data_IF_001856431037
#
_entry.id   IF_001856431037
#
_cell.length_a   1.000
_cell.length_b   1.000
_cell.length_c   1.000
_cell.angle_alpha   90.00
_cell.angle_beta   90.00
_cell.angle_gamma   90.00
#
_symmetry.space_group_name_H-M   'P 1'
#
loop_
_entity.id
_entity.type
_entity.pdbx_description
1 polymer ?
#
# COMPACT_ATOMS: atom_id res chain seq x y z
N UNK A 1 15.94 -18.62 -8.80
CA UNK A 1 16.38 -16.75 -8.98
C UNK A 1 14.60 -15.92 -9.19
N UNK A 2 13.86 -16.47 -8.67
CA UNK A 2 11.93 -15.93 -9.15
C UNK A 2 11.82 -14.83 -8.66
N UNK A 3 12.09 -14.71 -7.30
CA UNK A 3 11.29 -13.54 -6.11
C UNK A 3 12.50 -12.61 -6.66
N UNK A 4 13.53 -12.65 -7.19
CA UNK A 4 14.32 -11.42 -7.26
C UNK A 4 14.23 -10.79 -8.93
N UNK A 5 13.04 -11.01 -8.81
CA UNK A 5 12.46 -10.35 -10.12
C UNK A 5 11.59 -9.38 -9.61
N UNK A 6 10.48 -10.15 -8.59
CA UNK A 6 9.71 -9.48 -7.84
C UNK A 6 10.56 -8.26 -6.74
N UNK A 7 11.78 -8.21 -6.63
CA UNK A 7 12.70 -7.94 -5.76
C UNK A 7 13.27 -6.43 -6.77
N UNK A 8 13.18 -7.04 -7.97
CA UNK A 8 13.92 -6.63 -9.10
C UNK A 8 12.94 -5.09 -9.80
N UNK A 9 11.89 -4.53 -9.12
CA UNK A 9 11.17 -3.79 -9.38
C UNK A 9 11.91 -2.46 -9.34
N UNK A 10 12.78 -2.21 -8.49
CA UNK A 10 13.23 -1.19 -8.65
C UNK A 10 14.74 -1.26 -9.71
N UNK A 11 14.25 -1.29 -11.19
CA UNK A 11 14.61 -1.17 -12.97
C UNK A 11 14.59 0.21 -12.73
N UNK A 12 15.02 1.17 -13.35
CA UNK A 12 14.32 2.73 -13.35
C UNK A 12 13.72 2.78 -14.42
N UNK A 13 13.44 1.47 -15.83
CA UNK A 13 12.27 1.45 -16.60
C UNK A 13 11.28 0.97 -16.13
N UNK A 14 11.42 -0.07 -15.13
CA UNK A 14 10.21 -0.84 -14.37
C UNK A 14 9.47 -0.06 -13.50
N UNK A 15 10.22 0.41 -12.45
CA UNK A 15 9.92 1.36 -10.95
C UNK A 15 9.10 2.33 -12.09
N UNK A 16 9.79 3.74 -13.15
CA UNK A 16 8.70 4.28 -13.97
C UNK A 16 7.86 3.99 -14.57
N UNK A 17 7.85 2.90 -15.22
CA UNK A 17 6.07 2.40 -15.80
C UNK A 17 5.72 2.14 -15.33
N UNK A 18 5.75 1.43 -13.37
CA UNK A 18 4.71 1.27 -12.29
C UNK A 18 4.25 2.51 -11.91
N UNK A 19 5.07 3.74 -11.70
CA UNK A 19 4.84 5.27 -11.72
C UNK A 19 3.72 5.91 -12.51
N UNK A 20 4.09 5.47 -13.75
CA UNK A 20 3.35 6.16 -15.06
C UNK A 20 2.57 5.62 -15.06
N UNK A 21 2.54 4.38 -15.02
CA UNK A 21 1.04 3.64 -15.16
C UNK A 21 -0.23 3.45 -14.44
N UNK A 22 0.63 3.71 -12.49
CA UNK A 22 -0.09 4.50 -11.92
C UNK A 22 -0.93 6.01 -12.12
N UNK A 23 0.17 6.64 -11.79
CA UNK A 23 -0.18 8.22 -12.43
C UNK A 23 -1.28 8.16 -13.74
N UNK A 24 -1.14 7.37 -14.47
CA UNK A 24 -2.09 7.25 -16.07
C UNK A 24 -3.76 6.88 -15.39
N UNK A 25 -3.61 5.70 -14.77
CA UNK A 25 -4.95 5.06 -13.86
C UNK A 25 -5.29 6.17 -12.92
N UNK A 26 -4.59 7.17 -12.17
CA UNK A 26 -5.01 8.02 -11.19
C UNK A 26 -5.20 9.20 -11.09
N UNK A 27 -5.57 9.46 -13.13
CA UNK A 27 -5.30 11.19 -13.68
C UNK A 27 -7.25 11.90 -13.49
N UNK A 28 -7.60 11.35 -12.13
CA UNK A 28 -8.95 11.59 -11.94
C UNK A 28 -9.15 12.47 -10.44
N UNK A 29 -7.81 12.53 -9.50
CA UNK A 29 -8.69 12.63 -7.88
C UNK A 29 -7.59 12.74 -6.95
N UNK A 30 -6.54 12.75 -7.08
CA UNK A 30 -4.85 12.63 -6.13
C UNK A 30 -4.30 13.99 -6.73
N UNK A 31 -4.81 15.19 -7.42
CA UNK A 31 -4.05 16.79 -7.15
C UNK A 31 -4.71 17.60 -6.15
N UNK A 32 -5.81 17.16 -6.04
CA UNK A 32 -6.84 18.14 -5.23
C UNK A 32 -6.44 17.80 -3.45
N UNK A 33 -6.08 16.79 -3.01
CA UNK A 33 -6.04 16.72 -1.58
C UNK A 33 -4.45 17.04 -0.99
N UNK A 34 -3.70 17.59 -1.77
CA UNK A 34 -2.51 17.49 -0.95
C UNK A 34 -2.45 18.87 -0.27
N UNK A 35 -3.24 20.15 -0.54
CA UNK A 35 -3.59 20.92 -0.10
C UNK A 35 -4.47 21.51 0.62
N UNK A 36 -4.74 20.07 1.41
CA UNK A 36 -5.99 20.36 2.41
C UNK A 36 -5.45 19.20 3.57
N UNK A 37 -4.02 19.82 4.12
CA UNK A 37 -3.42 19.68 5.28
C UNK A 37 -4.49 19.69 6.82
N UNK A 38 -4.45 18.85 7.42
CA UNK A 38 -4.07 18.96 9.29
C UNK A 38 -5.76 19.56 9.60
N UNK A 39 -6.68 18.72 10.04
CA UNK A 39 -7.65 18.59 11.31
C UNK A 39 -8.45 19.75 11.09
N UNK A 40 -10.09 19.53 11.27
CA UNK A 40 -10.60 18.65 12.29
C UNK A 40 -11.76 18.03 11.74
N UNK A 41 -11.33 16.65 10.83
CA UNK A 41 -12.11 15.91 10.27
C UNK A 41 -12.72 14.64 11.38
N UNK A 42 -11.61 14.26 12.73
CA UNK A 42 -12.08 13.21 13.16
C UNK A 42 -13.29 13.46 13.96
N UNK A 43 -13.49 14.73 14.88
CA UNK A 43 -15.18 14.80 14.98
C UNK A 43 -16.42 15.01 14.08
N UNK A 44 -15.94 15.19 13.17
CA UNK A 44 -17.16 14.89 11.77
C UNK A 44 -17.92 14.11 11.96
N UNK A 45 -16.82 12.56 11.47
CA UNK A 45 -17.38 11.73 11.68
C UNK A 45 -17.74 11.20 12.49
N UNK A 46 -17.76 11.30 13.81
CA UNK A 46 -17.97 11.06 15.39
C UNK A 46 -19.38 11.42 15.05
N UNK A 47 -19.77 12.63 14.89
CA UNK A 47 -20.94 13.52 14.95
C UNK A 47 -22.07 12.94 13.91
N UNK A 48 -21.46 12.37 12.47
CA UNK A 48 -22.26 11.77 11.19
C UNK A 48 -22.90 10.77 12.34
N UNK A 49 -21.67 9.86 12.34
CA UNK A 49 -22.27 8.32 12.90
C UNK A 49 -23.16 8.55 14.13
N UNK A 50 -23.33 9.40 14.82
CA UNK A 50 -24.31 9.62 16.12
C UNK A 50 -25.64 9.91 15.70
N UNK A 51 -25.38 11.20 13.94
CA UNK A 51 -26.74 11.76 13.76
C UNK A 51 -27.29 10.38 12.45
N UNK A 52 -26.32 9.56 12.04
CA UNK A 52 -27.03 8.68 11.32
C UNK A 52 -27.10 7.38 12.21
N UNK A 53 -27.09 7.29 13.31
CA UNK A 53 -28.10 6.30 13.55
C UNK A 53 -29.17 6.65 14.31
N UNK A 54 -29.64 8.39 14.51
CA UNK A 54 -30.81 8.78 14.63
C UNK A 54 -31.58 8.25 13.51
N UNK A 55 -30.64 8.69 12.24
CA UNK A 55 -31.70 8.93 11.24
C UNK A 55 -32.11 7.83 10.81
N UNK A 56 -31.53 6.85 11.14
CA UNK A 56 -32.13 5.26 10.89
C UNK A 56 -33.42 4.93 10.82
N UNK A 57 -33.95 5.27 12.17
CA UNK A 57 -35.47 5.42 12.47
C UNK A 57 -36.62 5.34 11.78
N UNK A 58 -36.46 6.24 10.78
CA UNK A 58 -37.79 6.76 10.15
C UNK A 58 -37.45 6.52 8.43
N UNK A 59 -36.85 5.67 7.68
CA UNK A 59 -37.35 4.98 6.75
C UNK A 59 -37.39 3.04 6.48
N UNK A 60 -39.10 2.61 7.49
CA UNK A 60 -39.09 1.38 6.98
C UNK A 60 -39.81 1.42 5.81
N UNK A 61 -39.73 0.54 4.66
CA UNK A 61 -39.99 -0.49 5.06
C UNK A 61 -38.77 -1.73 4.75
N UNK A 62 -38.00 -2.38 4.49
CA UNK A 62 -36.55 -3.81 4.02
C UNK A 62 -36.20 -3.26 5.09
N UNK A 63 -35.55 -2.76 6.00
CA UNK A 63 -34.62 -2.76 6.87
C UNK A 63 -35.16 -3.46 7.72
N UNK A 64 -36.03 -3.78 8.24
CA UNK A 64 -36.48 -5.01 9.54
C UNK A 64 -36.22 -6.53 9.28
N UNK A 65 -35.76 -6.54 7.80
CA UNK A 65 -35.24 -8.21 7.85
C UNK A 65 -33.79 -8.05 7.63
N UNK A 66 -33.58 -7.59 7.32
CA UNK A 66 -31.51 -6.95 7.35
C UNK A 66 -30.94 -6.45 8.34
N UNK A 67 -32.25 -5.95 9.65
CA UNK A 67 -32.01 -5.49 10.84
C UNK A 67 -31.67 -6.43 11.91
N UNK A 68 -33.01 -7.66 11.91
CA UNK A 68 -32.69 -8.69 12.20
C UNK A 68 -31.26 -9.63 12.21
N UNK A 69 -30.78 -9.64 11.36
CA UNK A 69 -29.63 -10.47 10.99
C UNK A 69 -27.93 -9.32 11.73
N UNK A 70 -28.34 -8.23 12.59
CA UNK A 70 -26.88 -7.51 12.29
C UNK A 70 -27.35 -6.93 13.99
N UNK A 71 -28.39 -7.37 14.50
CA UNK A 71 -28.29 -7.22 15.94
C UNK A 71 -28.77 -8.84 16.86
N UNK A 72 -27.47 -9.61 17.34
CA UNK A 72 -27.39 -10.79 17.94
C UNK A 72 -27.03 -12.26 17.64
N UNK A 73 -26.92 -12.47 16.16
CA UNK A 73 -26.31 -13.62 15.61
C UNK A 73 -24.79 -13.80 15.38
N UNK A 74 -24.06 -14.79 15.82
CA UNK A 74 -23.30 -15.54 15.11
C UNK A 74 -23.25 -16.24 14.22
N UNK A 75 -24.17 -15.24 12.86
CA UNK A 75 -24.44 -16.02 11.47
C UNK A 75 -23.47 -15.25 10.57
N UNK A 76 -22.71 -15.69 10.06
CA UNK A 76 -21.42 -15.26 9.19
C UNK A 76 -22.06 -14.98 7.74
N UNK A 77 -22.16 -12.85 7.66
CA UNK A 77 -22.52 -12.46 6.94
C UNK A 77 -22.46 -12.13 5.32
N UNK A 78 -21.21 -13.38 5.23
CA UNK A 78 -20.87 -13.49 4.28
C UNK A 78 -21.86 -14.44 3.54
N UNK A 79 -22.69 -15.40 4.16
CA UNK A 79 -24.08 -16.46 3.77
C UNK A 79 -25.24 -15.69 3.20
N UNK A 80 -25.44 -14.51 4.32
CA UNK A 80 -26.23 -13.34 3.82
C UNK A 80 -26.40 -12.82 2.57
N UNK A 81 -24.53 -12.94 2.24
CA UNK A 81 -24.98 -11.84 0.77
C UNK A 81 -24.46 -12.85 -0.04
N UNK A 82 -24.26 -13.73 0.32
CA UNK A 82 -24.52 -15.46 -0.36
C UNK A 82 -25.75 -15.76 -1.07
N UNK A 83 -26.34 -15.72 -0.66
CA UNK A 83 -28.21 -15.13 -0.36
C UNK A 83 -28.84 -14.01 -1.19
N UNK A 84 -28.06 -13.32 -0.86
CA UNK A 84 -28.58 -12.01 -2.12
C UNK A 84 -28.28 -12.03 -3.00
N UNK A 85 -27.12 -12.32 -3.35
CA UNK A 85 -26.51 -12.98 -4.77
C UNK A 85 -27.01 -13.79 -5.36
N UNK A 86 -27.76 -15.12 -4.81
CA UNK A 86 -28.01 -16.09 -5.53
C UNK A 86 -29.47 -15.81 -6.28
N UNK A 87 -30.67 -14.69 -4.97
CA UNK A 87 -31.67 -13.88 -5.31
C UNK A 87 -31.54 -13.53 -6.55
N UNK A 88 -30.52 -12.37 -7.18
CA UNK A 88 -30.45 -11.43 -8.13
C UNK A 88 -29.74 -11.94 -8.99
N UNK A 89 -29.38 -12.69 -8.75
CA UNK A 89 -29.36 -13.83 -10.21
C UNK A 89 -29.75 -15.27 -10.92
N UNK A 90 -30.55 -15.46 -9.85
CA UNK A 90 -31.98 -16.53 -9.72
C UNK A 90 -32.85 -16.06 -11.17
N UNK A 91 -33.08 -14.98 -10.89
CA UNK A 91 -34.31 -14.00 -12.10
C UNK A 91 -33.57 -14.08 -13.31
N UNK A 92 -32.12 -13.38 -13.29
CA UNK A 92 -31.46 -12.82 -14.59
C UNK A 92 -30.74 -14.34 -15.11
N UNK A 93 -30.76 -15.48 -14.45
CA UNK A 93 -30.47 -16.55 -15.52
C UNK A 93 -31.63 -17.72 -15.02
N UNK A 94 -32.99 -17.30 -15.52
CA UNK A 94 -33.83 -18.05 -15.16
C UNK A 94 -34.24 -19.35 -14.25
N UNK A 95 -33.72 -19.17 -13.28
CA UNK A 95 -33.28 -20.08 -12.53
C UNK A 95 -34.56 -19.71 -11.33
N UNK A 96 -35.38 -18.88 -10.90
CA UNK A 96 -35.92 -17.98 -10.60
C UNK A 96 -37.23 -17.88 -11.25
N UNK A 97 -38.42 -17.69 -11.25
CA UNK A 97 -39.57 -17.47 -12.08
C UNK A 97 -39.92 -15.93 -11.29
N UNK A 98 -39.99 -16.15 -9.63
CA UNK A 98 -40.40 -15.31 -8.81
C UNK A 98 -39.90 -15.49 -7.60
N UNK A 99 -40.18 -14.21 -6.95
CA UNK A 99 -39.15 -13.64 -5.60
C UNK A 99 -39.44 -15.45 -4.31
N UNK A 100 -40.55 -15.96 -4.77
CA UNK A 100 -41.19 -16.95 -3.67
C UNK A 100 -39.77 -18.50 -4.14
N UNK A 101 -40.18 -18.54 -5.38
CA UNK A 101 -39.47 -19.81 -6.07
C UNK A 101 -38.00 -19.26 -6.06
N UNK A 102 -37.09 -18.16 -5.69
CA UNK A 102 -35.94 -17.93 -5.64
C UNK A 102 -35.58 -17.84 -4.27
N UNK A 103 -36.38 -17.66 -3.00
CA UNK A 103 -36.46 -18.48 -1.45
C UNK A 103 -36.35 -19.38 -1.64
N UNK A 104 -37.21 -20.76 -2.23
CA UNK A 104 -37.08 -21.87 -2.20
C UNK A 104 -35.71 -22.25 -2.48
N UNK A 105 -35.42 -22.28 -3.79
CA UNK A 105 -34.06 -22.35 -5.19
C UNK A 105 -32.52 -21.89 -3.91
N UNK A 106 -32.68 -20.65 -2.97
CA UNK A 106 -31.36 -20.35 -2.79
C UNK A 106 -31.61 -19.81 -1.18
N UNK A 107 -32.30 -21.15 -0.56
CA UNK A 107 -32.22 -21.90 0.43
C UNK A 107 -32.60 -23.14 0.74
N UNK A 108 -33.64 -23.57 1.13
CA UNK A 108 -34.30 -25.10 0.88
C UNK A 108 -34.13 -26.15 -0.01
N UNK A 109 -33.69 -25.53 -1.46
CA UNK A 109 -33.54 -26.59 -2.22
C UNK A 109 -31.51 -26.75 -2.60
N UNK A 110 -30.82 -25.97 -2.05
CA UNK A 110 -29.79 -25.91 -2.08
C UNK A 110 -29.14 -25.46 -3.28
N UNK A 111 -29.68 -24.41 -4.35
CA UNK A 111 -29.44 -24.00 -5.54
C UNK A 111 -28.59 -22.88 -5.25
N UNK A 112 -27.89 -21.98 -4.40
CA UNK A 112 -27.52 -21.03 -4.04
C UNK A 112 -25.86 -21.15 -4.95
N UNK A 113 -25.19 -22.06 -4.60
CA UNK A 113 -23.83 -22.17 -4.73
C UNK A 113 -23.91 -22.44 -6.20
N UNK A 114 -24.70 -23.63 -6.87
CA UNK A 114 -24.63 -23.49 -8.25
C UNK A 114 -25.03 -22.42 -9.14
N UNK A 115 -26.12 -21.63 -8.39
CA UNK A 115 -26.32 -20.43 -9.11
C UNK A 115 -25.28 -19.35 -8.88
N UNK A 116 -24.64 -19.10 -7.79
CA UNK A 116 -23.47 -18.00 -7.29
C UNK A 116 -22.38 -18.26 -8.33
N UNK A 117 -22.16 -19.50 -8.81
CA UNK A 117 -20.90 -20.38 -9.47
C UNK A 117 -20.99 -19.41 -10.94
N UNK A 118 -22.30 -19.14 -11.37
CA UNK A 118 -22.56 -18.95 -12.46
C UNK A 118 -22.60 -17.46 -12.85
N UNK A 119 -22.19 -16.35 -12.00
CA UNK A 119 -21.83 -14.75 -12.00
C UNK A 119 -20.79 -14.09 -13.03
N UNK A 120 -20.13 -14.75 -13.52
CA UNK A 120 -19.28 -14.90 -14.93
C UNK A 120 -20.10 -15.00 -16.18
N UNK A 121 -21.41 -15.56 -16.01
CA UNK A 121 -22.14 -15.36 -17.38
C UNK A 121 -22.99 -14.22 -17.97
N UNK A 122 -22.67 -13.23 -16.71
CA UNK A 122 -23.41 -12.16 -16.59
C UNK A 122 -22.47 -10.26 -16.45
N UNK A 123 -22.07 -9.54 -17.34
CA UNK A 123 -21.20 -8.96 -17.38
C UNK A 123 -21.57 -8.19 -15.70
N UNK A 124 -22.61 -7.52 -15.24
CA UNK A 124 -23.41 -7.16 -13.80
C UNK A 124 -22.55 -7.88 -12.72
N UNK A 125 -22.60 -8.71 -12.52
CA UNK A 125 -22.40 -10.00 -11.52
C UNK A 125 -20.64 -10.29 -11.45
N UNK A 126 -20.33 -10.30 -12.74
CA UNK A 126 -18.49 -10.84 -12.85
C UNK A 126 -18.12 -10.15 -11.53
N UNK A 127 -17.69 -8.99 -11.10
CA UNK A 127 -16.87 -8.77 -10.04
C UNK A 127 -17.46 -8.28 -8.74
N UNK A 128 -18.80 -8.92 -8.81
CA UNK A 128 -19.42 -9.25 -7.32
C UNK A 128 -18.30 -10.55 -6.58
N UNK A 129 -17.89 -10.22 -5.40
CA UNK A 129 -17.47 -11.47 -4.25
C UNK A 129 -18.57 -12.52 -3.97
N UNK A 130 -17.86 -13.48 -4.80
CA UNK A 130 -18.86 -14.72 -4.47
C UNK A 130 -19.10 -15.25 -3.04
N UNK A 131 -19.28 -16.77 -2.95
CA UNK A 131 -19.10 -17.49 -1.54
C UNK A 131 -17.39 -17.32 -1.33
N UNK A 132 -16.40 -17.50 -2.11
CA UNK A 132 -15.15 -17.99 -2.05
C UNK A 132 -14.26 -16.90 -2.99
N UNK A 133 -13.55 -15.88 -2.12
CA UNK A 133 -12.75 -14.93 -2.33
C UNK A 133 -11.68 -14.71 -1.85
N UNK A 134 -10.57 -13.17 -2.13
CA UNK A 134 -9.48 -13.50 -2.03
C UNK A 134 -9.23 -12.45 -2.43
N UNK A 135 -9.64 -11.33 -1.47
CA UNK A 135 -10.50 -9.85 -1.80
C UNK A 135 -8.80 -8.66 -2.04
N UNK A 136 -7.72 -8.79 -1.59
CA UNK A 136 -7.09 -8.06 -1.73
C UNK A 136 -6.24 -8.49 -3.16
N UNK A 137 -6.51 -9.75 -3.77
CA UNK A 137 -5.80 -10.36 -4.82
C UNK A 137 -6.76 -10.42 -5.94
N UNK A 138 -8.43 -10.32 -5.66
CA UNK A 138 -9.14 -10.33 -6.66
C UNK A 138 -8.68 -8.58 -7.12
N UNK A 139 -8.77 -7.60 -5.88
CA UNK A 139 -8.63 -6.71 -6.15
C UNK A 139 -7.60 -5.54 -7.34
N UNK A 140 -6.19 -6.68 -7.23
CA UNK A 140 -4.90 -6.58 -7.29
C UNK A 140 -4.84 -6.89 -9.06
N UNK A 141 -5.88 -8.40 -8.96
CA UNK A 141 -6.17 -8.85 -10.74
C UNK A 141 -6.41 -7.91 -11.63
N UNK A 142 -7.38 -7.08 -10.89
CA UNK A 142 -7.81 -6.40 -11.74
C UNK A 142 -7.09 -4.98 -12.50
N UNK A 143 -5.98 -5.01 -12.33
CA UNK A 143 -5.02 -4.21 -12.78
C UNK A 143 -3.84 -5.03 -13.51
N UNK A 144 -4.14 -4.61 -14.93
CA UNK A 144 -3.26 -5.42 -16.31
C UNK A 144 -2.11 -5.32 -16.12
N UNK A 145 -1.21 -4.79 -15.41
CA UNK A 145 0.22 -4.68 -15.38
C UNK A 145 0.72 -5.71 -14.29
N UNK A 146 -0.13 -5.62 -13.05
CA UNK A 146 -0.06 -6.56 -11.48
C UNK A 146 -0.22 -7.64 -12.12
N UNK A 147 -1.42 -7.93 -12.93
CA UNK A 147 -2.44 -9.45 -13.00
C UNK A 147 -1.06 -10.48 -14.12
N UNK A 148 0.01 -9.55 -15.06
CA UNK A 148 1.03 -10.38 -15.46
C UNK A 148 2.35 -10.16 -14.42
N UNK A 149 2.20 -10.20 -13.43
CA UNK A 149 3.36 -10.65 -12.41
C UNK A 149 3.06 -10.46 -10.96
N UNK A 150 2.56 -12.09 -10.91
CA UNK A 150 2.53 -12.29 -9.66
C UNK A 150 3.19 -12.50 -8.87
N UNK A 151 4.37 -12.52 -8.35
CA UNK A 151 5.33 -12.06 -7.60
C UNK A 151 4.80 -11.13 -7.03
N UNK A 152 5.09 -9.38 -8.02
CA UNK A 152 4.20 -8.17 -7.67
C UNK A 152 2.95 -8.18 -6.72
N UNK A 153 1.89 -8.87 -7.12
CA UNK A 153 0.99 -8.82 -6.76
C UNK A 153 0.62 -9.67 -5.16
N UNK A 154 1.28 -10.48 -5.20
CA UNK A 154 1.73 -11.40 -3.95
C UNK A 154 2.75 -10.52 -3.43
N UNK A 155 3.60 -9.26 -3.40
CA UNK A 155 4.07 -8.17 -2.79
C UNK A 155 3.15 -7.50 -2.14
N UNK A 156 2.36 -7.12 -3.11
CA UNK A 156 1.36 -6.10 -2.93
C UNK A 156 -0.02 -6.61 -2.07
N UNK A 157 -0.83 -7.61 -2.07
CA UNK A 157 -0.99 -8.48 -1.29
C UNK A 157 -0.34 -8.95 0.54
N UNK A 158 0.82 -8.81 0.14
CA UNK A 158 1.77 -8.60 1.63
C UNK A 158 1.35 -7.72 1.91
N UNK A 159 1.45 -6.85 1.70
CA UNK A 159 1.91 -4.78 2.02
C UNK A 159 0.44 -4.56 2.70
N UNK A 160 -0.70 -4.65 1.89
CA UNK A 160 -1.84 -4.67 2.14
C UNK A 160 -2.84 -5.49 2.73
N UNK A 161 -2.00 -6.72 3.42
CA UNK A 161 -2.81 -7.46 3.88
C UNK A 161 -4.13 -8.53 2.91
N UNK A 162 -5.17 -9.15 3.37
CA UNK A 162 -6.27 -9.38 2.62
C UNK A 162 -7.00 -10.13 3.04
N UNK A 163 -8.47 -9.84 3.15
CA UNK A 163 -9.19 -10.70 3.88
C UNK A 163 -9.79 -11.98 2.88
N UNK A 164 -9.58 -13.26 3.34
CA UNK A 164 -10.31 -14.38 2.80
C UNK A 164 -11.43 -15.20 2.89
N UNK A 165 -12.70 -15.30 2.01
CA UNK A 165 -13.35 -16.13 2.24
C UNK A 165 -13.78 -17.63 1.66
N UNK A 166 -13.74 -18.60 2.17
CA UNK A 166 -13.22 -19.31 2.27
C UNK A 166 -14.64 -20.95 2.46
N UNK A 167 -14.93 -21.60 1.72
CA UNK A 167 -15.76 -22.88 2.38
C UNK A 167 -15.31 -23.96 2.68
N UNK A 168 -15.56 -24.92 3.62
CA UNK A 168 -14.94 -26.03 4.60
C UNK A 168 -16.38 -26.75 4.73
N UNK A 169 -16.45 -27.37 3.98
CA UNK A 169 -18.36 -28.52 3.63
C UNK A 169 -19.49 -27.21 3.83
N UNK A 170 -20.45 -27.26 4.69
CA UNK A 170 -21.06 -25.73 4.83
C UNK A 170 -20.72 -24.92 5.72
N UNK A 171 -19.45 -24.79 5.73
CA UNK A 171 -19.31 -23.70 7.01
C UNK A 171 -18.16 -22.27 5.95
N UNK A 172 -18.95 -21.57 6.16
CA UNK A 172 -18.05 -20.41 5.39
C UNK A 172 -16.97 -19.82 6.42
N UNK A 173 -15.90 -19.70 6.58
CA UNK A 173 -15.01 -19.88 6.89
C UNK A 173 -13.82 -18.12 6.68
N UNK A 174 -14.17 -17.38 7.08
CA UNK A 174 -13.26 -16.11 7.29
C UNK A 174 -12.00 -15.99 7.70
N UNK A 175 -11.20 -15.45 7.23
CA UNK A 175 -9.11 -15.60 7.63
C UNK A 175 -8.96 -14.19 6.53
N UNK A 176 -8.28 -13.26 8.09
CA UNK A 176 -7.73 -11.83 7.88
C UNK A 176 -5.80 -12.26 7.72
N UNK A 177 -5.81 -12.21 6.56
CA UNK A 177 -4.21 -11.66 6.61
C UNK A 177 -3.68 -10.48 6.72
N UNK A 178 -3.06 -10.17 7.94
CA UNK A 178 -2.51 -8.85 8.44
C UNK A 178 -1.66 -8.36 7.33
N UNK A 179 -1.88 -6.97 7.36
CA UNK A 179 -0.79 -6.00 6.52
C UNK A 179 0.74 -6.63 7.47
N UNK A 180 2.23 -6.13 5.92
CA UNK A 180 3.15 -6.65 6.11
C UNK A 180 3.91 -5.12 6.28
N UNK A 181 3.27 -4.42 6.07
CA UNK A 181 3.45 -2.94 5.77
C UNK A 181 4.44 -1.89 6.48
N UNK A 182 4.21 -2.55 8.39
CA UNK A 182 4.65 -2.49 9.44
C UNK A 182 5.83 -3.31 10.19
N UNK A 183 5.79 -4.45 9.27
CA UNK A 183 6.89 -5.44 9.70
C UNK A 183 8.19 -5.18 9.91
N UNK A 184 8.75 -5.39 10.98
CA UNK A 184 10.07 -4.74 10.83
C UNK A 184 11.41 -5.25 10.46
N UNK A 185 10.97 -7.33 10.21
CA UNK A 185 12.20 -7.61 9.26
C UNK A 185 12.10 -7.85 8.08
N UNK A 186 10.70 -6.92 7.17
CA UNK A 186 10.27 -7.45 6.19
C UNK A 186 11.26 -6.05 5.84
N UNK A 187 10.78 -4.83 6.92
CA UNK A 187 11.72 -3.27 6.75
C UNK A 187 13.12 -3.49 6.10
N UNK A 188 13.72 -4.19 7.32
CA UNK A 188 14.90 -4.24 7.39
C UNK A 188 15.76 -5.16 6.19
N UNK A 189 15.06 -6.13 5.43
CA UNK A 189 15.10 -7.11 4.55
C UNK A 189 15.01 -6.16 3.34
N UNK A 190 13.78 -5.42 2.83
CA UNK A 190 14.10 -4.70 1.89
C UNK A 190 15.28 -3.58 1.86
N UNK A 191 15.63 -2.43 2.89
CA UNK A 191 16.57 -1.67 2.90
C UNK A 191 17.65 -2.20 3.02
N UNK A 192 18.19 -3.26 3.90
CA UNK A 192 19.22 -3.86 4.20
C UNK A 192 19.89 -4.74 3.46
N UNK A 193 18.98 -5.84 3.24
CA UNK A 193 19.20 -7.01 2.60
C UNK A 193 19.69 -8.10 3.73
N UNK A 194 19.86 -9.28 3.92
CA UNK A 194 20.13 -10.34 4.53
C UNK A 194 19.58 -10.53 5.71
N UNK A 195 18.39 -10.16 5.72
CA UNK A 195 17.39 -10.33 7.26
C UNK A 195 16.72 -11.46 6.42
N UNK A 196 16.16 -12.48 7.14
CA UNK A 196 15.05 -13.56 6.59
C UNK A 196 13.78 -12.40 6.92
N UNK A 197 12.66 -12.15 5.67
CA UNK A 197 11.68 -11.78 5.77
C UNK A 197 10.60 -12.75 5.53
N UNK A 198 9.17 -12.02 5.66
CA UNK A 198 8.00 -13.02 5.49
C UNK A 198 6.79 -12.58 4.31
N UNK A 199 6.43 -13.09 3.52
CA UNK A 199 5.70 -12.74 2.42
C UNK A 199 4.38 -13.66 2.53
N UNK A 200 3.02 -13.34 1.71
CA UNK A 200 2.13 -13.98 1.33
C UNK A 200 2.32 -15.14 -0.08
N UNK A 201 2.62 -15.70 -0.09
CA UNK A 201 2.73 -16.38 -1.29
C UNK A 201 1.07 -17.08 -2.06
N UNK A 202 0.85 -17.22 -2.72
CA UNK A 202 -0.13 -17.74 -3.33
C UNK A 202 0.03 -19.43 -3.88
N UNK A 203 -1.06 -20.08 -3.99
CA UNK A 203 -1.30 -21.36 -4.24
C UNK A 203 -1.55 -21.61 -5.57
N UNK A 204 -2.35 -20.94 -5.86
CA UNK A 204 -2.88 -20.54 -7.74
C UNK A 204 -3.20 -19.22 -8.04
N UNK A 205 -2.51 -18.65 -9.40
CA UNK A 205 -2.80 -17.67 -9.91
C UNK A 205 -4.23 -17.58 -11.04
N UNK A 206 -4.69 -16.60 -10.57
CA UNK A 206 -5.88 -16.54 -11.22
C UNK A 206 -6.80 -15.22 -10.76
N UNK A 207 -7.77 -14.71 -11.47
CA UNK A 207 -8.44 -13.35 -10.58
C UNK A 207 -9.43 -13.74 -9.17
N UNK A 208 -10.08 -15.08 -9.91
CA UNK A 208 -10.74 -15.72 -8.37
C UNK A 208 -10.30 -17.03 -7.67
N UNK A 209 -8.94 -16.92 -8.05
CA UNK A 209 -8.02 -17.75 -6.62
C UNK A 209 -7.44 -17.35 -6.15
N UNK A 210 -5.54 -17.64 -5.17
CA UNK A 210 -5.39 -17.35 -4.38
C UNK A 210 -6.20 -17.49 -3.27
N UNK A 211 -6.67 -18.31 -2.83
CA UNK A 211 -7.78 -18.81 -1.70
C UNK A 211 -7.04 -19.20 -0.56
N UNK A 212 -5.67 -20.01 -0.51
CA UNK A 212 -5.49 -20.51 0.57
C UNK A 212 -3.57 -19.93 0.41
N UNK A 213 -3.26 -18.97 0.44
CA UNK A 213 -1.73 -18.02 0.47
C UNK A 213 -1.24 -18.83 1.74
N UNK A 214 0.21 -18.88 1.88
CA UNK A 214 0.86 -19.13 2.67
C UNK A 214 2.21 -18.65 3.62
N UNK A 215 2.62 -18.62 4.05
CA UNK A 215 3.70 -17.94 4.24
C UNK A 215 4.61 -18.40 4.03
N UNK A 216 5.53 -17.76 2.90
CA UNK A 216 6.85 -17.76 2.85
C UNK A 216 8.12 -17.12 3.17
N UNK A 217 9.23 -17.57 3.51
CA UNK A 217 10.23 -17.04 4.45
C UNK A 217 11.21 -16.81 3.07
N UNK A 218 11.59 -15.33 3.28
CA UNK A 218 12.60 -15.01 1.65
C UNK A 218 13.83 -13.91 2.58
N UNK A 219 14.94 -14.54 1.87
CA UNK A 219 16.02 -13.36 2.17
C UNK A 219 16.64 -12.75 0.58
N UNK A 220 16.21 -11.31 0.64
CA UNK A 220 16.86 -10.84 -0.17
C UNK A 220 18.75 -10.42 0.11
N UNK A 221 19.70 -10.55 -1.11
CA UNK A 221 21.20 -10.40 -1.05
C UNK A 221 20.96 -8.61 -0.91
N UNK A 222 22.12 -8.68 0.10
CA UNK A 222 22.27 -7.04 -0.03
C UNK A 222 22.79 -6.16 -0.84
N UNK A 223 23.39 -6.86 -2.16
CA UNK A 223 23.49 -6.17 -3.31
C UNK A 223 22.15 -5.55 -4.36
N UNK A 224 21.01 -6.27 -3.73
CA UNK A 224 19.68 -6.20 -4.34
C UNK A 224 18.82 -5.47 -3.39
N UNK A 225 19.34 -5.11 -2.16
CA UNK A 225 19.11 -4.34 -1.17
C UNK A 225 18.55 -2.52 -1.68
N UNK A 226 17.60 -2.04 -1.41
CA UNK A 226 17.39 -0.90 -1.43
C UNK A 226 18.54 0.41 -0.87
N UNK A 227 19.12 0.30 0.22
CA UNK A 227 20.08 0.50 0.66
C UNK A 227 21.05 0.77 0.00
N UNK A 228 22.09 -0.02 -0.64
CA UNK A 228 22.59 -0.58 -1.42
C UNK A 228 22.49 -0.30 -3.41
N UNK A 229 21.46 -0.25 -3.94
CA UNK A 229 21.00 0.73 -4.85
C UNK A 229 21.19 2.69 -4.46
N UNK A 230 20.88 2.70 -3.32
CA UNK A 230 20.94 4.27 -3.23
C UNK A 230 22.13 4.81 -3.32
N UNK A 231 23.08 3.92 -2.35
CA UNK A 231 24.59 4.45 -2.29
C UNK A 231 25.06 4.19 -3.48
N UNK A 232 25.22 3.33 -4.59
CA UNK A 232 25.19 3.55 -5.58
C UNK A 232 25.06 4.74 -6.34
N UNK A 233 23.67 4.70 -6.16
CA UNK A 233 23.56 6.07 -6.98
C UNK A 233 23.61 7.68 -6.38
N UNK A 234 23.94 7.49 -5.15
CA UNK A 234 24.38 8.84 -4.59
C UNK A 234 25.91 9.00 -5.15
N UNK A 235 26.73 7.73 -4.98
CA UNK A 235 27.79 7.88 -5.25
C UNK A 235 28.40 8.24 -7.15
N UNK A 236 27.35 7.67 -7.86
CA UNK A 236 27.57 7.99 -9.27
C UNK A 236 26.66 9.26 -9.39
N UNK A 237 26.05 9.94 -8.66
CA UNK A 237 25.04 11.21 -8.99
C UNK A 237 26.47 12.56 -8.20
N UNK A 238 27.05 12.17 -7.64
CA UNK A 238 28.84 12.86 -6.58
C UNK A 238 28.91 12.85 -8.14
N UNK A 239 29.82 12.13 -8.38
CA UNK A 239 30.55 11.69 -9.63
C UNK A 239 30.19 12.79 -10.80
N UNK A 240 29.19 12.47 -11.11
CA UNK A 240 28.15 13.44 -12.33
C UNK A 240 28.31 14.82 -11.73
N UNK A 241 27.97 15.30 -10.37
CA UNK A 241 27.76 16.50 -9.93
C UNK A 241 29.54 17.13 -10.49
N UNK A 242 30.15 16.80 -9.84
CA UNK A 242 32.07 16.79 -9.58
C UNK A 242 32.72 17.12 -10.66
N UNK A 243 31.90 16.54 -11.72
CA UNK A 243 32.87 15.91 -13.32
C UNK A 243 31.86 16.87 -14.62
N UNK A 244 30.59 17.79 -14.00
CA UNK A 244 30.36 18.45 -14.69
C UNK A 244 29.03 17.65 -15.94
N UNK A 245 28.91 16.37 -15.21
CA UNK A 245 28.41 15.91 -16.70
C UNK A 245 27.05 15.73 -16.01
N UNK A 246 26.19 15.22 -17.12
CA UNK A 246 24.47 15.10 -17.17
C UNK A 246 24.24 14.51 -16.60
N UNK A 247 22.78 14.28 -15.50
CA UNK A 247 22.03 13.36 -15.00
C UNK A 247 21.51 12.62 -15.80
N UNK A 248 21.83 11.28 -15.49
CA UNK A 248 21.35 10.19 -16.12
C UNK A 248 19.53 10.24 -16.04
N UNK A 249 18.51 9.63 -16.66
CA UNK A 249 17.33 9.24 -16.47
C UNK A 249 17.22 8.32 -15.11
N UNK A 250 18.24 7.36 -14.69
CA UNK A 250 17.92 7.16 -13.55
C UNK A 250 18.05 7.35 -11.91
N UNK A 251 19.27 8.37 -11.99
CA UNK A 251 19.60 9.62 -11.71
C UNK A 251 18.51 10.59 -11.42
N UNK A 252 17.62 11.28 -12.44
CA UNK A 252 16.58 11.77 -12.55
C UNK A 252 15.25 11.39 -11.60
N UNK A 253 15.00 10.27 -12.03
CA UNK A 253 14.08 9.04 -11.14
C UNK A 253 14.14 8.75 -9.58
N UNK A 254 15.47 8.94 -9.73
CA UNK A 254 15.73 8.79 -8.28
C UNK A 254 15.90 10.05 -6.98
N UNK A 255 16.22 10.95 -7.69
CA UNK A 255 15.80 12.39 -7.03
C UNK A 255 14.37 12.82 -6.83
N UNK A 256 13.76 12.69 -7.53
CA UNK A 256 12.17 12.41 -7.53
C UNK A 256 10.90 11.87 -6.85
N UNK A 257 12.09 10.64 -6.32
CA UNK A 257 11.18 9.60 -5.68
C UNK A 257 11.56 9.80 -4.32
N UNK A 258 11.99 10.43 -3.72
CA UNK A 258 12.55 11.19 -2.60
C UNK A 258 12.30 12.17 -1.78
N UNK A 259 11.60 12.71 -1.02
CA UNK A 259 11.68 14.11 -0.47
C UNK A 259 12.69 14.78 0.33
N UNK A 260 13.43 14.19 0.19
CA UNK A 260 14.93 14.46 0.49
C UNK A 260 15.70 15.43 -0.33
N UNK A 261 16.15 16.27 0.05
CA UNK A 261 16.71 17.40 -0.97
C UNK A 261 18.01 16.66 -1.18
N UNK A 262 18.19 15.30 -1.92
CA UNK A 262 19.16 14.95 -2.35
C UNK A 262 20.42 15.80 -3.49
N UNK A 263 20.26 16.56 -4.59
CA UNK A 263 20.55 17.58 -4.75
C UNK A 263 21.35 18.58 -4.32
N UNK A 264 20.60 19.19 -3.18
CA UNK A 264 21.41 19.79 -2.38
C UNK A 264 22.64 19.45 -1.54
N UNK A 265 22.21 18.26 -1.01
CA UNK A 265 23.12 17.74 0.13
C UNK A 265 24.56 17.51 -0.59
N UNK A 266 24.14 17.14 -2.46
CA UNK A 266 25.61 16.60 -3.01
C UNK A 266 26.59 18.15 -3.65
N UNK A 267 25.30 18.72 -3.58
CA UNK A 267 26.04 20.30 -3.93
C UNK A 267 26.80 21.05 -2.76
N UNK A 268 25.89 20.70 -1.50
CA UNK A 268 27.20 21.04 -0.56
C UNK A 268 28.23 20.34 -0.34
N UNK A 269 27.93 19.06 -0.24
CA UNK A 269 29.64 18.14 -0.40
C UNK A 269 30.44 18.61 -1.75
N UNK A 270 30.12 18.74 -2.72
CA UNK A 270 31.13 19.13 -3.65
C UNK A 270 31.70 20.45 -3.62
N UNK A 271 31.12 21.30 -3.09
CA UNK A 271 31.42 23.11 -2.34
C UNK A 271 32.43 22.58 -1.39
N UNK A 272 32.85 21.29 -0.75
CA UNK A 272 34.12 21.66 0.00
C UNK A 272 34.88 20.85 -0.01
N UNK A 273 35.37 20.54 -1.34
CA UNK A 273 36.50 19.86 -1.84
C UNK A 273 37.86 20.07 -1.57
N UNK A 274 38.55 20.95 -0.56
CA UNK A 274 39.42 21.14 0.20
C UNK A 274 39.72 21.14 1.48
N UNK A 275 38.79 20.53 1.84
CA UNK A 275 38.92 20.68 3.78
C UNK A 275 38.20 19.55 4.22
N UNK A 276 37.76 18.42 3.85
CA UNK A 276 36.99 17.13 4.28
C UNK A 276 35.64 18.13 4.48
N UNK A 277 34.38 17.46 3.70
CA UNK A 277 33.32 17.41 3.98
C UNK A 277 33.03 17.24 5.27
N UNK A 278 32.42 18.30 6.25
CA UNK A 278 32.23 17.19 7.47
C UNK A 278 30.19 15.99 6.67
N UNK A 279 29.74 16.31 5.75
CA UNK A 279 28.98 15.75 4.94
C UNK A 279 29.97 14.08 4.71
N UNK A 280 29.21 13.54 5.38
CA UNK A 280 29.38 11.97 4.50
C UNK A 280 28.27 11.36 3.76
N UNK A 281 27.97 11.41 2.64
CA UNK A 281 26.94 10.88 1.62
C UNK A 281 26.38 9.73 1.73
N UNK A 282 27.35 8.80 2.38
CA UNK A 282 26.66 7.23 3.33
C UNK A 282 26.02 7.52 4.19
N UNK A 283 25.80 8.63 4.92
CA UNK A 283 25.59 8.77 5.96
C UNK A 283 23.61 9.15 5.93
N UNK A 284 23.60 9.41 4.93
CA UNK A 284 22.18 9.80 4.28
C UNK A 284 21.32 8.75 3.59
N UNK A 285 22.27 7.34 2.69
CA UNK A 285 21.99 6.69 1.92
C UNK A 285 20.76 5.72 2.34
N UNK A 286 20.74 5.69 4.31
CA UNK A 286 20.21 4.99 4.98
C UNK A 286 18.95 5.05 4.96
N UNK A 287 18.80 6.56 5.17
CA UNK A 287 17.74 7.41 5.40
C UNK A 287 17.01 7.61 4.05
N UNK A 288 17.62 7.60 3.06
CA UNK A 288 16.84 8.29 1.79
C UNK A 288 16.34 6.56 1.58
N UNK A 289 17.04 5.57 1.74
CA UNK A 289 16.16 4.43 1.71
C UNK A 289 15.12 4.12 2.32
N UNK A 290 15.15 4.32 3.44
CA UNK A 290 14.36 4.25 4.56
C UNK A 290 12.58 5.43 3.63
N UNK A 291 12.47 6.34 3.28
CA UNK A 291 12.04 7.58 2.65
C UNK A 291 11.08 6.82 1.41
N UNK A 292 12.26 6.26 0.25
CA UNK A 292 11.67 5.72 -0.43
C UNK A 292 10.73 4.59 -0.65
N UNK A 293 11.31 3.26 0.86
CA UNK A 293 10.94 2.47 0.57
C UNK A 293 9.15 3.30 1.36
N UNK A 294 9.42 3.79 2.41
CA UNK A 294 7.84 4.34 2.65
C UNK A 294 6.75 4.81 1.69
N UNK A 295 7.27 5.67 0.86
CA UNK A 295 6.85 6.58 -0.20
C UNK A 295 6.29 4.95 -0.82
N UNK A 296 7.01 4.06 -1.42
CA UNK A 296 6.69 2.86 -1.96
C UNK A 296 5.51 2.40 -1.62
N UNK A 297 5.45 2.16 -0.15
CA UNK A 297 4.82 1.23 0.58
C UNK A 297 3.20 1.79 0.78
N UNK A 298 3.38 3.84 0.68
CA UNK A 298 1.95 4.34 0.94
C UNK A 298 1.09 4.13 -0.83
N UNK A 299 2.27 3.63 -1.84
CA UNK A 299 1.68 3.68 -3.21
C UNK A 299 1.21 2.36 -3.83
N UNK A 300 1.76 1.17 -3.06
CA UNK A 300 0.97 0.37 -3.30
C UNK A 300 -0.36 -0.20 -2.32
N UNK A 301 -0.13 0.92 -1.17
CA UNK A 301 -1.11 0.82 -0.03
C UNK A 301 -2.42 1.30 -0.43
N UNK A 302 -2.17 2.68 -1.57
CA UNK A 302 -2.77 3.51 -2.64
C UNK A 302 -3.98 3.02 -3.54
N UNK A 303 -2.95 2.09 -4.28
CA UNK A 303 -3.72 1.34 -5.28
C UNK A 303 -4.56 0.04 -4.84
N UNK A 304 -4.08 -0.57 -3.97
CA UNK A 304 -5.24 -1.51 -3.35
C UNK A 304 -6.07 -1.44 -3.15
N UNK A 305 -6.24 0.07 -2.15
CA UNK A 305 -7.03 0.98 -1.73
C UNK A 305 -8.21 1.66 -2.88
N UNK A 306 -8.12 1.81 -3.87
CA UNK A 306 -8.37 2.71 -4.98
C UNK A 306 -9.28 0.81 -5.78
N UNK A 307 -8.31 0.22 -5.76
CA UNK A 307 -8.75 -1.34 -6.78
C UNK A 307 -9.65 -1.82 -5.88
N UNK A 308 -9.89 -1.77 -4.65
CA UNK A 308 -11.05 -2.16 -3.75
C UNK A 308 -12.23 -1.15 -3.78
N UNK A 309 -11.89 0.01 -3.68
CA UNK A 309 -12.54 0.66 -3.49
C UNK A 309 -13.80 0.77 -5.17
N UNK A 310 -13.02 0.40 -6.17
CA UNK A 310 -13.68 -0.34 -7.74
C UNK A 310 -14.48 -1.37 -7.26
N UNK A 311 -14.15 -2.59 -6.46
CA UNK A 311 -15.11 -3.71 -6.49
C UNK A 311 -16.44 -3.32 -5.55
N UNK A 312 -16.17 -2.15 -4.58
CA UNK A 312 -17.62 -1.70 -3.54
C UNK A 312 -18.51 -1.50 -4.94
N UNK A 313 -18.30 -1.16 -6.21
CA UNK A 313 -19.15 -0.12 -6.52
C UNK A 313 -19.89 -1.12 -7.35
N UNK A 314 -19.58 -2.65 -7.33
CA UNK A 314 -20.25 -4.06 -7.68
C UNK A 314 -20.99 -5.06 -6.65
N UNK A 315 -20.59 -4.44 -5.40
CA UNK A 315 -20.71 -5.39 -4.36
C UNK A 315 -22.25 -5.08 -3.85
N UNK A 316 -22.83 -6.17 -3.46
CA UNK A 316 -24.52 -6.31 -3.07
C UNK A 316 -24.13 -5.84 -1.40
N UNK A 317 -23.09 -6.14 -0.47
CA UNK A 317 -22.79 -5.84 0.75
C UNK A 317 -21.66 -5.37 0.63
N UNK A 318 -21.31 -4.14 1.47
CA UNK A 318 -19.71 -4.06 1.40
C UNK A 318 -19.28 -3.35 2.74
N UNK A 319 -19.54 -4.47 3.63
CA UNK A 319 -18.74 -4.47 5.40
C UNK A 319 -17.86 -4.56 5.07
N UNK A 320 -17.02 -5.89 4.69
CA UNK A 320 -16.15 -6.16 4.56
C UNK A 320 -15.10 -5.60 3.47
N UNK A 321 -15.33 -4.57 2.90
CA UNK A 321 -14.96 -3.71 2.05
C UNK A 321 -14.55 -2.46 2.97
N UNK A 322 -15.24 -1.98 3.57
CA UNK A 322 -15.07 -1.40 4.38
C UNK A 322 -13.71 -1.45 5.56
N UNK A 323 -14.69 -2.78 6.04
CA UNK A 323 -13.30 -3.44 6.83
C UNK A 323 -12.05 -3.24 6.39
N UNK A 324 -11.94 -3.79 5.23
CA UNK A 324 -10.37 -3.80 5.02
C UNK A 324 -9.54 -2.91 4.05
N UNK A 325 -10.58 -1.44 3.93
CA UNK A 325 -10.14 -0.43 3.42
C UNK A 325 -10.15 0.25 5.22
N UNK A 326 -10.65 0.20 6.17
CA UNK A 326 -10.34 0.56 7.01
C UNK A 326 -8.69 0.11 7.54
N UNK A 327 -8.03 -1.07 7.45
CA UNK A 327 -7.13 -1.43 7.97
C UNK A 327 -6.12 -0.83 7.05
N UNK A 328 -6.18 -0.78 5.87
CA UNK A 328 -5.25 -0.21 4.45
C UNK A 328 -4.93 1.31 5.06
N UNK A 329 -6.23 1.87 5.84
CA UNK A 329 -6.40 3.34 5.91
C UNK A 329 -5.31 3.29 6.89
N UNK A 330 -5.43 3.03 8.32
CA UNK A 330 -4.95 2.45 9.20
C UNK A 330 -3.40 2.71 9.24
N UNK A 331 -2.95 1.48 8.21
CA UNK A 331 -1.65 1.34 7.72
C UNK A 331 -0.64 2.45 7.46
N UNK A 332 -1.55 2.63 6.22
CA UNK A 332 -0.91 4.40 5.58
C UNK A 332 -0.74 5.03 6.43
N UNK A 333 -1.43 5.85 7.64
CA UNK A 333 -1.45 6.34 9.01
C UNK A 333 -0.31 6.34 9.74
N UNK A 334 0.31 5.05 9.64
CA UNK A 334 1.57 4.33 10.32
C UNK A 334 2.72 4.47 9.46
N UNK A 335 2.79 4.72 8.35
CA UNK A 335 3.66 4.92 6.82
C UNK A 335 3.94 6.42 7.13
N UNK A 336 2.96 7.03 6.77
CA UNK A 336 3.10 8.74 7.20
C UNK A 336 3.84 9.28 8.25
N UNK A 337 3.28 8.54 9.48
CA UNK A 337 4.13 8.88 11.00
C UNK A 337 5.85 8.49 10.98
N UNK A 338 5.67 7.27 10.57
CA UNK A 338 7.29 6.84 10.02
C UNK A 338 7.93 7.89 9.35
N UNK A 339 7.27 8.13 8.31
CA UNK A 339 7.94 9.00 7.69
C UNK A 339 8.04 10.56 7.99
N UNK A 340 7.38 10.89 8.58
CA UNK A 340 7.62 11.92 9.60
C UNK A 340 8.41 12.35 10.34
N UNK A 341 8.69 11.15 11.54
CA UNK A 341 9.57 10.87 12.47
C UNK A 341 11.00 10.74 11.30
N UNK A 342 11.09 10.10 10.30
CA UNK A 342 12.30 9.98 9.52
C UNK A 342 12.33 11.62 9.27
N UNK A 343 12.01 12.75 8.73
CA UNK A 343 12.17 13.39 8.14
C UNK A 343 12.38 14.68 9.42
N UNK A 344 12.03 14.41 10.17
CA UNK A 344 12.02 15.39 11.75
C UNK A 344 13.32 15.02 12.10
N UNK A 345 14.09 13.74 12.59
CA UNK A 345 15.08 13.29 12.99
C UNK A 345 16.67 13.96 11.74
N UNK A 346 16.29 13.92 10.61
CA UNK A 346 17.00 14.63 9.69
C UNK A 346 16.90 16.13 9.26
N UNK A 347 16.20 16.99 9.70
CA UNK A 347 16.05 17.92 10.30
C UNK A 347 16.67 18.17 11.01
N UNK A 348 16.81 17.88 12.30
CA UNK A 348 17.82 17.98 13.76
C UNK A 348 19.28 18.02 12.92
N UNK A 349 19.50 16.59 12.28
CA UNK A 349 20.80 16.18 12.09
C UNK A 349 21.25 17.18 11.06
N UNK A 350 20.55 18.00 10.29
CA UNK A 350 21.43 19.16 9.23
C UNK A 350 21.50 20.16 9.72
N UNK A 351 20.45 20.53 10.56
CA UNK A 351 21.00 21.75 12.09
C UNK A 351 21.76 22.09 12.56
N UNK A 352 21.85 20.72 13.20
CA UNK A 352 23.51 20.29 14.42
C UNK A 352 24.61 20.16 13.55
N UNK A 353 24.96 19.76 11.91
CA UNK A 353 25.92 20.10 11.17
C UNK A 353 25.89 22.05 10.70
N UNK A 354 25.17 22.28 10.60
CA UNK A 354 24.98 23.74 10.31
C UNK A 354 25.74 24.32 11.57
N UNK A 355 25.38 24.27 12.55
CA UNK A 355 25.75 24.99 13.82
C UNK A 355 27.33 24.42 14.04
N UNK A 356 27.25 23.38 14.30
CA UNK A 356 28.99 23.07 14.70
C UNK A 356 29.73 23.42 13.46
N UNK A 357 29.40 23.51 12.25
CA UNK A 357 30.17 24.20 11.29
C UNK A 357 30.43 26.43 11.72
N UNK A 358 29.24 26.95 11.92
CA UNK A 358 29.55 27.76 12.51
C UNK A 358 29.88 28.58 14.27
N UNK A 359 30.26 27.28 14.52
CA UNK A 359 31.02 27.57 15.97
C UNK A 359 32.56 27.24 15.13
N UNK A 360 32.68 26.38 14.48
CA UNK A 360 34.12 26.22 13.88
C UNK A 360 34.69 27.22 13.45
N UNK A 361 34.07 28.15 12.02
CA UNK A 361 34.26 29.27 11.63
C UNK A 361 34.67 29.90 12.76
N UNK A 362 33.89 30.11 13.70
CA UNK A 362 34.10 31.45 14.97
C UNK A 362 34.85 30.88 14.93
N UNK A 363 35.62 29.57 15.93
CA UNK A 363 36.79 29.08 16.36
C UNK A 363 37.96 29.44 15.73
N UNK A 364 38.11 29.15 14.04
CA UNK A 364 38.96 29.56 13.57
C UNK A 364 39.33 31.06 13.61
N UNK A 365 38.33 31.85 13.46
CA UNK A 365 38.56 33.40 13.16
C UNK A 365 39.42 34.06 15.07
N UNK A 366 38.64 33.40 15.49
CA UNK A 366 39.24 34.00 17.27
C UNK A 366 40.76 33.43 16.89
N UNK A 367 41.13 32.19 16.72
CA UNK A 367 42.43 32.02 16.83
C UNK A 367 43.75 32.48 15.62
N UNK A 368 42.77 32.98 14.56
CA UNK A 368 43.63 33.87 13.68
C UNK A 368 43.54 35.33 14.43
N UNK A 369 42.38 35.72 14.36
CA UNK A 369 42.52 36.85 15.53
C UNK A 369 43.46 37.21 16.68
N UNK A 370 43.76 35.78 17.47
CA UNK A 370 44.74 35.56 18.30
C UNK A 370 46.25 35.53 17.87
N UNK A 371 46.22 35.08 17.62
CA UNK A 371 47.46 35.15 16.61
C UNK A 371 48.05 36.31 15.76
N UNK A 372 47.30 36.95 16.04
CA UNK A 372 47.87 38.33 14.80
C UNK A 372 47.77 39.34 15.85
N UNK A 373 47.61 38.93 16.78
CA UNK A 373 47.95 39.97 18.40
C UNK A 373 48.91 39.33 18.68
N UNK A 374 49.65 38.34 19.33
CA UNK A 374 51.08 38.27 19.45
C UNK A 374 52.21 38.51 18.45
N UNK A 375 51.56 38.59 17.83
CA UNK A 375 53.18 39.46 16.57
C UNK A 375 53.26 40.72 16.91
#
# INVERSE_FOLDING_TARGET
DLFLGGFSFINAQEFTQLLRNIGSNASGYAFNLALATVTPQIKSVLDDLSAKVQHMTNQSINSCEAAATLVGGVWPQSDASSKLLCHAMGKELGIASDWAQSHQKCGAEGKREATNARKGEKAEFKDVLGDEFNMAWKAIQKNAFLAKDPELAEFFMTISGTILSRRNGSIQEMKVLPSKSNDANLMTALVQGNTPAEIYKCDQYGEEQCLNPVIQRITLPEAKSLHGKVQRLLQSLSDNVREDKALTAEQKAFINSTMIPVLKIIAVEAAFKAGGSPLNIANFSEAIAHDILLQYLDEVMSLVWDSVTQLKKSQINDHMIEEFRSGIAQSRKILFAKRTALFEQMAITLELIERTQQIEAKLQSMFVSSSQRAQ
#
